data_IF_482907603180
#
_entry.id   IF_482907603180
#
_cell.length_a   1.000
_cell.length_b   1.000
_cell.length_c   1.000
_cell.angle_alpha   90.00
_cell.angle_beta   90.00
_cell.angle_gamma   90.00
#
_symmetry.space_group_name_H-M   'P 1'
#
loop_
_entity.id
_entity.type
_entity.pdbx_description
1 polymer ?
#
# COMPACT_ATOMS: atom_id res chain seq x y z
N UNK A 1 21.05 80.17 13.05
CA UNK A 1 20.33 79.92 14.08
C UNK A 1 19.25 78.95 13.86
N UNK A 2 19.65 77.11 13.88
CA UNK A 2 18.84 76.61 14.01
C UNK A 2 17.54 76.90 14.37
N UNK A 3 16.13 75.46 13.78
CA UNK A 3 16.29 74.28 13.55
C UNK A 3 14.52 74.05 13.13
N UNK A 4 15.12 73.04 12.30
CA UNK A 4 13.45 72.58 11.62
C UNK A 4 13.03 71.29 11.04
N UNK A 5 13.00 70.08 11.89
CA UNK A 5 13.15 68.87 11.38
C UNK A 5 11.96 68.48 10.03
N UNK A 6 11.97 67.55 9.42
CA UNK A 6 10.96 66.37 8.73
C UNK A 6 11.32 65.36 8.56
N UNK A 7 11.36 63.76 8.52
CA UNK A 7 11.69 62.48 8.35
C UNK A 7 10.81 61.99 7.19
N UNK A 8 11.20 61.60 5.95
CA UNK A 8 10.66 60.35 5.29
C UNK A 8 11.33 59.20 4.49
N UNK A 9 11.65 58.44 5.62
CA UNK A 9 11.64 57.11 4.36
C UNK A 9 10.55 56.18 3.68
N UNK A 10 10.83 56.10 2.74
CA UNK A 10 10.22 54.67 2.33
C UNK A 10 10.60 54.84 0.66
N UNK A 11 10.87 53.74 -0.21
CA UNK A 11 10.78 52.08 -0.38
C UNK A 11 11.38 51.48 -1.14
N UNK A 12 12.47 51.30 -1.22
CA UNK A 12 13.11 49.99 -2.54
C UNK A 12 12.19 48.87 -2.34
N UNK A 13 11.28 49.09 -3.84
CA UNK A 13 10.69 47.69 -3.80
C UNK A 13 11.54 46.80 -4.66
N UNK A 14 11.65 45.67 -3.64
CA UNK A 14 12.30 44.30 -4.11
C UNK A 14 10.79 42.96 -4.49
N UNK A 15 10.72 43.28 -5.77
CA UNK A 15 10.22 42.24 -7.03
C UNK A 15 10.56 40.66 -6.06
N UNK A 16 9.85 40.11 -5.83
CA UNK A 16 9.98 38.93 -5.37
C UNK A 16 9.35 38.10 -6.45
N UNK A 17 10.67 37.64 -7.58
CA UNK A 17 9.85 36.70 -8.60
C UNK A 17 9.44 34.99 -7.57
N UNK A 18 8.50 34.80 -7.50
CA UNK A 18 8.24 33.47 -6.90
C UNK A 18 8.46 32.48 -7.64
N UNK A 19 9.13 31.78 -8.24
CA UNK A 19 9.32 30.55 -8.80
C UNK A 19 8.05 29.60 -8.14
N UNK A 20 7.15 29.30 -9.26
CA UNK A 20 6.14 28.21 -8.74
C UNK A 20 6.70 26.74 -9.60
N UNK A 21 7.43 26.16 -8.47
CA UNK A 21 8.06 24.59 -8.44
C UNK A 21 6.79 23.47 -8.26
N UNK A 22 6.50 23.69 -10.01
CA UNK A 22 5.53 22.57 -10.10
C UNK A 22 6.02 21.26 -9.90
N UNK A 23 5.85 20.66 -8.47
CA UNK A 23 6.04 19.21 -8.50
C UNK A 23 4.97 18.24 -8.69
N UNK A 24 5.18 18.74 -10.49
CA UNK A 24 4.74 17.28 -10.96
C UNK A 24 5.45 16.25 -11.43
N UNK A 25 6.41 15.95 -10.86
CA UNK A 25 6.75 13.94 -10.99
C UNK A 25 5.72 12.93 -10.42
N UNK A 26 5.05 13.35 -11.74
CA UNK A 26 4.16 12.26 -11.85
C UNK A 26 5.27 11.16 -11.77
N UNK A 27 4.44 9.92 -10.93
CA UNK A 27 4.73 9.12 -10.86
C UNK A 27 4.90 8.37 -12.16
N UNK A 28 6.33 7.91 -12.46
CA UNK A 28 6.63 7.58 -13.97
C UNK A 28 5.75 5.96 -13.93
N UNK A 29 5.27 5.66 -14.76
CA UNK A 29 4.06 4.91 -15.43
C UNK A 29 4.46 3.72 -14.47
N UNK A 30 3.69 3.78 -13.40
CA UNK A 30 3.92 2.71 -12.34
C UNK A 30 2.92 1.29 -12.78
N UNK A 31 3.89 0.56 -13.37
CA UNK A 31 3.07 -0.92 -13.51
C UNK A 31 2.43 -1.83 -12.16
N UNK A 32 1.24 -1.06 -12.31
CA UNK A 32 0.55 -2.01 -10.88
C UNK A 32 0.02 -3.08 -11.30
N UNK A 33 -0.61 -4.25 -10.52
CA UNK A 33 -1.27 -5.17 -10.74
C UNK A 33 -2.38 -4.81 -11.02
N UNK A 34 -2.90 -5.33 -12.52
CA UNK A 34 -4.18 -5.29 -13.10
C UNK A 34 -5.11 -6.59 -12.64
N UNK A 35 -6.34 -5.74 -11.81
CA UNK A 35 -7.31 -6.80 -11.58
C UNK A 35 -7.89 -7.44 -12.51
N UNK A 36 -8.61 -8.83 -12.54
CA UNK A 36 -8.93 -9.72 -13.84
C UNK A 36 -10.15 -9.20 -14.02
N UNK A 37 -10.91 -8.95 -12.44
CA UNK A 37 -12.29 -8.41 -12.76
C UNK A 37 -12.75 -6.69 -11.82
N UNK A 38 -13.11 -6.48 -12.49
CA UNK A 38 -13.08 -4.79 -11.21
C UNK A 38 -15.33 -4.80 -11.38
N UNK A 39 -15.53 -4.55 -10.26
CA UNK A 39 -17.04 -3.92 -10.21
C UNK A 39 -16.74 -2.00 -9.40
N UNK A 40 -17.58 -1.61 -10.07
CA UNK A 40 -17.54 0.12 -9.37
C UNK A 40 -18.90 0.35 -8.77
N UNK A 41 -19.31 0.79 -7.77
CA UNK A 41 -20.29 1.75 -7.82
C UNK A 41 -20.02 3.16 -7.04
N UNK A 42 -20.34 3.63 -7.69
CA UNK A 42 -19.98 5.31 -6.83
C UNK A 42 -19.53 6.91 -7.61
N UNK A 43 -18.58 7.48 -7.43
CA UNK A 43 -18.27 8.59 -8.08
C UNK A 43 -16.91 8.29 -8.95
N UNK A 44 -16.92 8.94 -10.28
CA UNK A 44 -15.30 8.81 -11.30
C UNK A 44 -14.30 8.85 -10.07
N UNK A 45 -14.15 9.91 -9.53
CA UNK A 45 -13.26 10.17 -9.15
C UNK A 45 -12.85 9.44 -7.33
N UNK A 46 -13.73 9.11 -6.68
CA UNK A 46 -13.63 8.11 -6.06
C UNK A 46 -13.38 7.01 -6.19
N UNK A 47 -13.94 6.36 -6.99
CA UNK A 47 -13.71 5.20 -8.27
C UNK A 47 -11.80 4.62 -8.28
N UNK A 48 -11.45 6.26 -8.50
CA UNK A 48 -10.16 6.35 -9.49
C UNK A 48 -9.08 6.36 -8.35
N UNK A 49 -9.34 6.83 -7.20
CA UNK A 49 -9.06 6.99 -6.07
C UNK A 49 -8.62 5.48 -5.34
N UNK A 50 -10.01 4.81 -5.20
CA UNK A 50 -10.07 3.86 -4.17
C UNK A 50 -9.19 2.82 -5.00
N UNK A 51 -9.20 2.52 -6.49
CA UNK A 51 -9.18 1.49 -6.98
C UNK A 51 -7.15 1.90 -7.17
N UNK A 52 -6.61 3.18 -7.25
CA UNK A 52 -5.06 3.08 -6.98
C UNK A 52 -4.73 2.84 -5.64
N UNK A 53 -5.40 3.25 -4.88
CA UNK A 53 -4.79 2.90 -3.34
C UNK A 53 -4.59 0.89 -3.45
N UNK A 54 -5.69 1.03 -3.58
CA UNK A 54 -5.65 -0.92 -4.10
C UNK A 54 -4.81 -1.56 -4.60
N UNK A 55 -4.63 -1.01 -5.47
CA UNK A 55 -3.65 -1.90 -6.61
C UNK A 55 -2.00 -1.23 -6.13
N UNK A 56 -2.02 -0.11 -5.78
CA UNK A 56 -0.61 0.22 -4.86
C UNK A 56 -0.03 -1.07 -4.33
N UNK A 57 -1.34 -0.99 -2.41
CA UNK A 57 -1.34 -2.17 -1.49
C UNK A 57 -0.94 -3.46 -2.12
N UNK A 58 -1.47 -3.70 -3.40
CA UNK A 58 -1.34 -5.25 -4.07
C UNK A 58 0.07 -5.19 -4.84
N UNK A 59 0.66 -4.26 -5.60
CA UNK A 59 2.10 -3.83 -5.39
C UNK A 59 3.05 -4.01 -4.49
N UNK A 60 2.70 -3.44 -3.43
CA UNK A 60 3.38 -3.74 -2.09
C UNK A 60 3.56 -5.31 -2.08
N UNK A 61 2.37 -6.11 -1.66
CA UNK A 61 2.86 -7.71 -1.66
C UNK A 61 3.41 -8.16 -2.66
N UNK A 62 3.35 -7.99 -4.06
CA UNK A 62 3.48 -8.41 -5.04
C UNK A 62 5.34 -8.16 -4.90
N UNK A 63 5.89 -7.06 -5.04
CA UNK A 63 6.98 -7.25 -4.86
C UNK A 63 7.82 -6.89 -3.40
N UNK A 64 7.39 -6.41 -2.53
CA UNK A 64 8.47 -6.17 -1.64
C UNK A 64 8.60 -4.34 -1.21
N UNK A 65 7.94 -3.23 -2.12
CA UNK A 65 8.38 -2.12 -1.98
C UNK A 65 7.76 -1.80 -1.37
N UNK A 66 8.60 -1.07 -0.28
CA UNK A 66 8.43 -0.22 0.89
C UNK A 66 7.46 1.04 0.48
N UNK A 67 7.75 1.91 -0.57
CA UNK A 67 7.51 2.79 -1.32
C UNK A 67 5.82 2.70 -1.77
N UNK A 68 4.92 1.68 -2.22
CA UNK A 68 3.66 1.03 -2.45
C UNK A 68 3.45 1.34 -0.89
N UNK A 69 3.75 0.66 -0.50
CA UNK A 69 2.51 0.44 0.88
C UNK A 69 2.65 1.94 1.61
N UNK A 70 3.67 2.71 1.24
CA UNK A 70 3.57 4.11 2.27
C UNK A 70 2.63 5.06 1.23
N UNK A 71 2.54 4.85 0.11
CA UNK A 71 1.60 5.60 -0.63
C UNK A 71 0.18 5.20 -1.31
N UNK A 72 -0.34 3.76 -0.42
CA UNK A 72 -1.61 3.17 -0.44
C UNK A 72 -1.58 3.36 0.93
N UNK A 73 -1.20 3.42 1.98
CA UNK A 73 -1.66 2.92 3.42
C UNK A 73 -1.41 4.55 4.13
N UNK A 74 -2.50 4.97 4.76
CA UNK A 74 -2.76 6.29 5.82
C UNK A 74 -2.00 6.39 6.84
N UNK A 75 -1.35 7.32 7.36
CA UNK A 75 -0.57 7.90 8.57
C UNK A 75 -1.22 7.17 9.65
N UNK A 76 -2.78 7.18 9.63
CA UNK A 76 -3.57 6.77 10.63
C UNK A 76 -3.89 5.38 10.45
N UNK A 77 -3.47 4.70 9.77
CA UNK A 77 -3.99 3.06 9.35
C UNK A 77 -4.31 2.30 10.40
N UNK A 78 -5.40 1.32 10.12
CA UNK A 78 -5.30 0.27 11.02
C UNK A 78 -5.86 -0.57 10.63
N UNK A 79 -5.05 -1.80 10.97
CA UNK A 79 -5.36 -3.15 10.75
C UNK A 79 -6.29 -3.40 11.85
N UNK A 80 -7.59 -4.47 11.15
CA UNK A 80 -8.76 -4.38 12.01
C UNK A 80 -8.93 -6.43 12.57
N UNK A 81 -7.72 -6.49 11.78
CA UNK A 81 -7.65 -8.04 11.85
C UNK A 81 -5.67 -8.10 12.11
N UNK A 82 -5.51 -7.51 13.01
CA UNK A 82 -4.35 -7.59 13.44
C UNK A 82 -4.08 -9.11 13.59
N UNK A 83 -3.04 -9.97 13.74
CA UNK A 83 -2.44 -11.05 13.76
C UNK A 83 -1.77 -10.45 15.37
N UNK A 84 -1.82 -11.71 16.66
CA UNK A 84 -1.04 -11.44 17.74
C UNK A 84 0.21 -11.60 17.47
N UNK A 85 1.26 -10.14 18.25
CA UNK A 85 2.46 -10.09 18.04
C UNK A 85 2.77 -9.09 16.87
N UNK A 86 2.16 -8.72 15.90
CA UNK A 86 2.13 -7.63 14.97
C UNK A 86 1.90 -6.29 15.78
N UNK A 87 3.21 -5.36 14.93
CA UNK A 87 3.05 -4.12 15.06
C UNK A 87 1.73 -3.45 14.84
N UNK A 88 0.56 -2.51 15.14
CA UNK A 88 -0.44 -1.74 14.47
C UNK A 88 0.40 -1.14 13.46
N UNK A 89 -0.54 -0.24 12.07
CA UNK A 89 -0.08 0.46 11.33
C UNK A 89 1.08 -0.22 10.26
N UNK A 90 1.64 1.02 9.51
CA UNK A 90 1.80 0.57 8.47
C UNK A 90 3.40 -0.17 8.64
N UNK A 91 3.92 -0.73 9.71
CA UNK A 91 5.09 -1.21 10.01
C UNK A 91 4.61 -2.77 10.48
N UNK A 92 2.89 -3.11 10.47
CA UNK A 92 2.64 -4.18 10.76
C UNK A 92 2.67 -5.17 9.14
N UNK A 93 2.11 -4.45 8.14
CA UNK A 93 1.97 -5.21 6.79
C UNK A 93 3.82 -5.14 6.19
N UNK A 94 4.71 -4.21 6.77
CA UNK A 94 5.88 -3.88 6.04
C UNK A 94 6.68 -5.68 6.62
N UNK A 95 6.55 -5.68 8.04
CA UNK A 95 7.28 -6.65 8.61
C UNK A 95 6.68 -8.12 8.32
N UNK A 96 5.46 -8.39 8.06
CA UNK A 96 4.68 -9.52 7.36
C UNK A 96 5.21 -9.71 6.16
N UNK A 97 5.45 -9.03 4.78
CA UNK A 97 5.67 -9.18 3.66
C UNK A 97 7.23 -9.25 3.98
N UNK A 98 8.13 -8.84 4.54
CA UNK A 98 9.56 -9.30 4.79
C UNK A 98 9.67 -10.65 5.46
N UNK A 99 8.87 -11.27 5.99
CA UNK A 99 8.77 -12.37 6.56
C UNK A 99 8.79 -13.48 5.81
N UNK A 100 7.29 -13.12 5.29
CA UNK A 100 7.06 -14.07 3.87
C UNK A 100 8.12 -14.49 2.80
N UNK A 101 8.71 -12.91 2.73
CA UNK A 101 9.82 -13.29 1.37
C UNK A 101 10.69 -13.65 1.77
N UNK A 102 11.43 -13.97 3.37
CA UNK A 102 11.97 -14.74 3.62
C UNK A 102 12.16 -16.44 3.52
N UNK A 103 10.45 -16.64 3.36
CA UNK A 103 9.73 -18.11 3.28
C UNK A 103 10.24 -18.25 1.75
N UNK A 104 9.28 -17.69 1.00
CA UNK A 104 8.95 -17.68 -0.59
C UNK A 104 9.96 -15.68 -1.18
N UNK A 105 10.85 -16.51 -1.33
CA UNK A 105 11.73 -15.16 -1.99
C UNK A 105 11.07 -14.81 -3.70
N UNK A 106 10.28 -16.12 -4.38
CA UNK A 106 9.98 -15.39 -5.95
C UNK A 106 8.91 -15.27 -5.31
N UNK A 107 8.20 -14.49 -4.65
CA UNK A 107 6.58 -14.28 -4.46
C UNK A 107 5.67 -13.26 -5.53
N UNK A 108 4.70 -13.84 -5.99
CA UNK A 108 3.96 -12.96 -6.98
C UNK A 108 2.83 -13.17 -6.60
N UNK A 109 1.88 -11.69 -6.63
CA UNK A 109 0.66 -11.83 -6.54
C UNK A 109 -0.19 -10.75 -7.15
N UNK A 110 -0.97 -11.92 -7.64
CA UNK A 110 -2.57 -11.27 -8.96
C UNK A 110 -3.37 -11.09 -8.26
N UNK A 111 -4.15 -9.78 -8.64
CA UNK A 111 -5.48 -9.71 -8.04
C UNK A 111 -6.78 -10.01 -8.97
N UNK A 112 -7.38 -11.07 -8.82
CA UNK A 112 -8.61 -11.73 -9.08
C UNK A 112 -9.56 -10.79 -9.76
N UNK A 113 -10.27 -10.26 -8.07
CA UNK A 113 -11.40 -9.72 -8.23
C UNK A 113 -11.26 -8.47 -7.05
N UNK A 114 -11.52 -7.09 -8.04
CA UNK A 114 -11.67 -5.87 -7.34
C UNK A 114 -13.33 -5.33 -7.24
N UNK A 115 -14.08 -4.96 -6.27
CA UNK A 115 -15.11 -4.23 -5.91
C UNK A 115 -14.36 -2.86 -5.10
N UNK A 116 -15.17 -2.32 -6.06
CA UNK A 116 -15.31 -0.72 -5.21
C UNK A 116 -16.91 -0.46 -5.58
N UNK A 117 -17.13 0.32 -3.72
CA UNK A 117 -18.38 0.88 -3.32
C UNK A 117 -18.17 1.35 -2.14
N UNK A 118 -18.71 3.18 -2.47
CA UNK A 118 -18.26 3.99 -1.75
C UNK A 118 -16.86 3.98 -1.28
N UNK A 119 -16.68 4.24 0.01
CA UNK A 119 -15.33 4.07 0.84
C UNK A 119 -15.01 2.87 0.95
N UNK A 120 -15.36 1.85 0.41
CA UNK A 120 -14.95 1.07 0.31
C UNK A 120 -14.76 -0.21 -0.52
N UNK A 121 -13.76 -1.17 -0.75
CA UNK A 121 -12.89 -1.82 -1.68
C UNK A 121 -12.65 -3.10 -1.14
N UNK A 122 -13.20 -4.43 -1.85
CA UNK A 122 -13.31 -5.47 -2.01
C UNK A 122 -12.04 -5.90 -2.66
N UNK A 123 -10.94 -7.13 -2.56
CA UNK A 123 -10.04 -7.73 -3.26
C UNK A 123 -9.94 -8.91 -2.77
N UNK A 124 -9.58 -9.72 -3.79
CA UNK A 124 -9.32 -10.71 -4.16
C UNK A 124 -8.14 -11.52 -4.78
N UNK A 125 -7.06 -11.90 -3.49
CA UNK A 125 -5.89 -11.76 -4.07
C UNK A 125 -5.21 -13.16 -4.44
N UNK A 126 -4.49 -13.64 -5.10
CA UNK A 126 -4.11 -14.96 -5.44
C UNK A 126 -2.42 -14.62 -5.18
N UNK A 127 -2.06 -15.74 -4.37
CA UNK A 127 -0.28 -15.39 -3.62
C UNK A 127 0.29 -16.77 -4.36
N UNK A 128 1.59 -16.61 -4.89
CA UNK A 128 1.98 -17.84 -5.70
C UNK A 128 3.86 -17.89 -5.29
N UNK A 129 4.65 -18.54 -5.47
CA UNK A 129 5.86 -18.81 -5.46
C UNK A 129 6.04 -20.74 -4.95
N UNK A 130 7.42 -20.44 -4.30
CA UNK A 130 8.32 -21.55 -4.22
C UNK A 130 8.95 -21.39 -2.52
N UNK A 131 8.52 -22.23 -1.90
CA UNK A 131 8.87 -22.46 -0.88
C UNK A 131 10.72 -22.94 -0.84
N UNK A 132 11.10 -21.88 -0.47
CA UNK A 132 12.67 -22.41 -0.80
C UNK A 132 13.79 -22.16 0.01
N UNK A 133 12.96 -20.65 0.80
CA UNK A 133 13.55 -20.05 1.82
C UNK A 133 13.41 -20.80 3.20
N UNK A 134 13.44 -20.42 4.34
CA UNK A 134 12.87 -20.70 5.84
C UNK A 134 11.27 -20.06 6.16
N UNK A 135 11.15 -20.53 6.95
CA UNK A 135 9.69 -20.24 7.81
C UNK A 135 9.84 -20.98 9.33
N UNK A 136 10.21 -20.57 10.79
CA UNK A 136 10.79 -20.73 11.37
C UNK A 136 12.07 -21.47 11.44
N UNK A 137 12.07 -22.89 12.34
CA UNK A 137 12.93 -23.72 11.96
C UNK A 137 12.52 -24.65 10.78
N UNK A 138 11.54 -24.29 9.79
CA UNK A 138 11.58 -25.48 8.55
C UNK A 138 12.14 -24.60 7.73
N UNK A 139 12.73 -25.67 6.56
CA UNK A 139 13.40 -25.05 5.74
C UNK A 139 12.63 -25.32 4.40
N UNK A 140 12.39 -24.48 3.54
CA UNK A 140 11.89 -24.97 2.05
C UNK A 140 12.54 -26.07 1.39
N UNK A 141 12.03 -26.70 0.55
CA UNK A 141 12.67 -27.56 -0.54
C UNK A 141 12.08 -27.10 -1.73
N UNK A 142 11.32 -26.23 -2.12
CA UNK A 142 10.65 -26.34 -3.08
C UNK A 142 9.20 -26.11 -3.61
N UNK A 143 8.64 -26.33 -2.18
CA UNK A 143 6.87 -26.44 -2.41
C UNK A 143 6.45 -25.61 -3.18
N UNK A 144 5.37 -26.13 -4.00
CA UNK A 144 4.44 -24.85 -4.85
C UNK A 144 3.89 -24.27 -3.49
N UNK A 145 3.49 -23.27 -3.88
CA UNK A 145 2.87 -22.53 -2.56
C UNK A 145 1.65 -21.84 -3.88
N UNK A 146 0.25 -21.50 -3.34
CA UNK A 146 -0.65 -21.20 -4.56
C UNK A 146 -1.96 -20.88 -3.52
N UNK A 147 -1.93 -19.93 -2.62
CA UNK A 147 -3.26 -19.03 -1.50
C UNK A 147 -3.63 -18.26 -2.04
N UNK A 148 -4.91 -18.08 -1.31
CA UNK A 148 -5.55 -16.59 -1.60
C UNK A 148 -5.89 -15.90 -0.32
N UNK A 149 -5.60 -14.50 -0.53
CA UNK A 149 -6.73 -13.79 0.95
C UNK A 149 -7.69 -12.87 -0.10
N UNK A 150 -8.64 -12.33 1.26
CA UNK A 150 -9.31 -11.22 0.59
C UNK A 150 -9.08 -10.72 1.77
N UNK A 151 -9.21 -9.47 0.68
CA UNK A 151 -9.49 -8.06 1.87
C UNK A 151 -10.41 -6.82 1.89
N UNK A 152 -11.22 -6.21 2.99
CA UNK A 152 -12.05 -4.71 2.76
C UNK A 152 -11.12 -4.16 3.25
N UNK A 153 -10.70 -2.87 2.63
CA UNK A 153 -10.24 -1.67 2.75
C UNK A 153 -11.58 -0.73 3.00
N UNK A 154 -11.08 -0.05 4.07
CA UNK A 154 -11.80 1.52 3.99
C UNK A 154 -10.89 2.61 3.21
N UNK A 155 -11.43 3.33 2.66
CA UNK A 155 -10.53 4.62 2.08
C UNK A 155 -10.91 5.59 1.65
N UNK A 156 -10.10 6.46 2.00
CA UNK A 156 -10.47 8.06 2.55
C UNK A 156 -9.06 8.87 2.13
N UNK A 157 -9.39 10.00 1.15
CA UNK A 157 -8.45 10.61 0.63
C UNK A 157 -7.75 9.71 -0.46
N UNK A 158 -7.85 8.56 -1.34
CA UNK A 158 -7.18 8.00 -2.03
C UNK A 158 -5.92 7.20 -1.42
N UNK A 159 -5.90 6.67 0.16
CA UNK A 159 -5.41 6.22 1.11
C UNK A 159 -6.49 5.19 1.81
N UNK A 160 -5.64 3.90 2.01
CA UNK A 160 -6.26 3.13 2.90
C UNK A 160 -6.55 3.36 4.43
N UNK A 161 -7.42 3.73 4.89
CA UNK A 161 -7.69 3.76 6.45
C UNK A 161 -7.83 2.47 7.26
N UNK A 162 -8.31 1.48 6.87
CA UNK A 162 -8.43 0.47 7.75
C UNK A 162 -8.34 -0.78 6.80
N UNK A 163 -7.84 -1.88 7.51
CA UNK A 163 -8.25 -3.43 6.44
C UNK A 163 -8.63 -4.33 7.32
N UNK A 164 -9.46 -5.07 6.82
CA UNK A 164 -10.01 -6.48 7.33
C UNK A 164 -9.55 -7.32 6.35
N UNK A 165 -8.61 -8.50 6.91
CA UNK A 165 -7.93 -9.06 5.71
C UNK A 165 -8.47 -10.30 6.34
N UNK A 166 -8.39 -11.57 5.54
CA UNK A 166 -8.21 -13.02 5.47
C UNK A 166 -7.63 -14.01 4.61
N UNK A 167 -6.43 -14.71 5.24
CA UNK A 167 -5.67 -15.28 4.14
C UNK A 167 -6.27 -16.86 3.96
N UNK A 168 -5.72 -17.74 3.41
CA UNK A 168 -5.64 -19.46 3.86
C UNK A 168 -4.67 -19.53 4.23
N UNK A 169 -3.99 -19.48 6.14
CA UNK A 169 -3.38 -19.89 6.23
C UNK A 169 -3.61 -21.00 6.30
N UNK A 170 -3.74 -21.89 6.66
CA UNK A 170 -4.38 -23.44 6.65
C UNK A 170 -3.21 -23.95 5.47
N UNK A 171 -4.51 -23.71 4.41
CA UNK A 171 -3.83 -23.88 2.99
C UNK A 171 -2.22 -23.87 2.88
N UNK A 172 -1.82 -22.70 3.10
CA UNK A 172 -0.19 -22.25 3.18
C UNK A 172 0.14 -23.11 3.83
N UNK A 173 0.35 -24.04 5.73
CA UNK A 173 0.93 -24.06 6.35
C UNK A 173 0.70 -25.59 5.78
N UNK A 174 -0.15 -26.33 5.03
CA UNK A 174 -0.14 -27.22 4.58
C UNK A 174 1.16 -27.37 3.17
N UNK A 175 0.94 -26.44 2.41
CA UNK A 175 1.50 -26.70 1.03
C UNK A 175 2.95 -26.34 1.43
N UNK A 176 3.56 -25.68 2.56
CA UNK A 176 4.86 -25.62 3.09
C UNK A 176 5.38 -27.05 4.14
N UNK A 177 4.32 -27.94 4.26
CA UNK A 177 4.55 -29.24 4.78
C UNK A 177 4.79 -29.02 6.28
N UNK A 178 4.47 -28.00 6.94
CA UNK A 178 4.51 -26.92 8.28
C UNK A 178 3.37 -27.68 9.23
N UNK A 179 2.65 -28.24 8.95
CA UNK A 179 1.35 -28.90 8.86
C UNK A 179 0.80 -29.49 8.38
N UNK A 180 0.32 -31.02 8.74
CA UNK A 180 -0.35 -32.06 8.32
C UNK A 180 -1.65 -32.47 7.79
#
# INVERSE_FOLDING_TARGET
>A
MFIGRSASSLMRRCIFLTLLVTSANAFAVESLPVPLHVAVAGTQKQIAASLLAARRYAAFWNTGDVRYATAALAPDFIDRTLPAGRPQGTSGPLQASQMFRVAVPDLTVEIQDMVVAGDRVSVHLRFKGHFTGRFGEVAGSGQTIDFQAFDMYRVKNGQITENWHLEDNLGLMQQMGVLK
#
